data_IF_076399619809
#
_entry.id   IF_076399619809
#
_cell.length_a   1.000
_cell.length_b   1.000
_cell.length_c   1.000
_cell.angle_alpha   90.00
_cell.angle_beta   90.00
_cell.angle_gamma   90.00
#
_symmetry.space_group_name_H-M   'P 1'
#
loop_
_entity.id
_entity.type
_entity.pdbx_description
1 polymer ?
#
# COMPACT_ATOMS: atom_id res chain seq x y z
N UNK A 1 -29.12 -12.70 -31.72
CA UNK A 1 -28.05 -12.53 -32.56
C UNK A 1 -27.76 -11.22 -32.39
N UNK A 2 -26.75 -10.05 -31.11
CA UNK A 2 -26.40 -8.84 -31.44
C UNK A 2 -25.23 -8.62 -31.03
N UNK A 3 -24.52 -8.53 -32.47
CA UNK A 3 -23.21 -8.26 -32.73
C UNK A 3 -22.55 -7.37 -31.43
N UNK A 4 -21.48 -7.98 -30.51
CA UNK A 4 -20.22 -7.29 -29.80
C UNK A 4 -19.65 -6.52 -30.49
N UNK A 5 -19.46 -5.19 -30.37
CA UNK A 5 -18.64 -4.29 -31.01
C UNK A 5 -17.15 -4.96 -30.67
N UNK A 6 -16.42 -4.82 -31.65
CA UNK A 6 -14.92 -5.12 -31.54
C UNK A 6 -14.27 -4.31 -30.68
N UNK A 7 -13.90 -4.50 -29.34
CA UNK A 7 -13.46 -4.63 -27.95
C UNK A 7 -11.75 -3.85 -28.25
N UNK A 8 -11.79 -2.20 -28.57
CA UNK A 8 -10.26 -2.14 -29.29
C UNK A 8 -9.13 -2.59 -27.90
N UNK A 9 -8.00 -3.03 -28.66
CA UNK A 9 -7.27 -3.57 -27.75
C UNK A 9 -6.20 -1.95 -27.82
N UNK A 10 -6.75 -1.26 -26.68
CA UNK A 10 -5.55 0.24 -25.55
C UNK A 10 -4.52 -0.37 -25.83
N UNK A 11 -3.79 0.57 -25.38
CA UNK A 11 -2.23 -0.38 -25.11
C UNK A 11 -2.54 -0.25 -23.31
N UNK A 12 -1.81 -1.64 -23.05
CA UNK A 12 -2.29 -2.24 -21.68
C UNK A 12 -1.34 -1.26 -20.78
N UNK A 13 -1.89 -0.80 -19.44
CA UNK A 13 -1.65 0.39 -18.56
C UNK A 13 -0.15 0.23 -18.17
N UNK A 14 -0.06 -1.19 -18.03
CA UNK A 14 1.32 -1.33 -17.47
C UNK A 14 2.07 -0.12 -18.34
N UNK A 15 2.22 -0.52 -19.35
CA UNK A 15 2.77 -0.06 -20.76
C UNK A 15 2.87 1.50 -20.10
N UNK A 16 2.09 2.14 -20.50
CA UNK A 16 1.72 3.38 -20.09
C UNK A 16 2.39 4.14 -18.72
N UNK A 17 2.72 3.44 -17.46
CA UNK A 17 3.51 3.23 -16.43
C UNK A 17 4.81 3.25 -16.62
N UNK A 18 5.28 2.00 -17.50
CA UNK A 18 6.71 1.88 -17.96
C UNK A 18 7.11 3.54 -18.70
N UNK A 19 6.62 3.89 -19.77
CA UNK A 19 7.07 4.86 -20.56
C UNK A 19 6.61 6.46 -19.70
N UNK A 20 5.58 6.37 -18.65
CA UNK A 20 5.75 7.10 -17.51
C UNK A 20 7.06 7.56 -17.06
N UNK A 21 7.64 6.41 -16.30
CA UNK A 21 8.54 5.80 -15.65
C UNK A 21 9.66 6.47 -16.03
N UNK A 22 10.06 6.29 -17.21
CA UNK A 22 11.29 6.33 -18.31
C UNK A 22 11.08 7.92 -18.74
N UNK A 23 10.51 8.65 -18.54
CA UNK A 23 9.72 10.09 -19.48
C UNK A 23 10.42 11.01 -18.00
N UNK A 24 9.80 10.45 -16.86
CA UNK A 24 9.55 10.65 -15.28
C UNK A 24 11.11 10.85 -15.45
N UNK A 25 12.42 9.96 -15.23
CA UNK A 25 13.11 9.72 -14.90
C UNK A 25 14.25 10.93 -16.01
N UNK A 26 14.09 10.76 -17.63
CA UNK A 26 14.30 11.88 -18.54
C UNK A 26 14.66 13.00 -17.39
N UNK A 27 13.02 14.00 -17.26
CA UNK A 27 12.54 14.66 -16.73
C UNK A 27 13.40 15.18 -15.80
N UNK A 28 13.39 14.36 -14.80
CA UNK A 28 14.23 14.38 -13.59
C UNK A 28 15.61 15.00 -13.73
N UNK A 29 15.93 14.36 -14.42
CA UNK A 29 17.64 14.52 -15.06
C UNK A 29 17.95 15.58 -15.76
N UNK A 30 16.77 16.30 -16.65
CA UNK A 30 17.09 17.40 -17.17
C UNK A 30 17.05 18.43 -16.12
N UNK A 31 15.90 18.19 -15.52
CA UNK A 31 15.68 19.40 -14.31
C UNK A 31 17.36 19.74 -13.46
N UNK A 32 17.56 18.38 -12.96
CA UNK A 32 19.22 18.15 -12.46
C UNK A 32 20.37 18.41 -12.55
N UNK A 33 20.48 18.55 -14.05
CA UNK A 33 21.56 19.05 -15.11
C UNK A 33 21.33 20.85 -15.32
N UNK A 34 20.14 20.99 -15.51
CA UNK A 34 19.99 22.74 -16.01
C UNK A 34 19.77 23.51 -14.47
N UNK A 35 19.58 22.96 -13.35
CA UNK A 35 19.34 23.47 -12.09
C UNK A 35 20.72 23.18 -10.91
N UNK A 36 21.48 23.80 -10.81
CA UNK A 36 22.91 23.44 -10.35
C UNK A 36 22.60 24.08 -8.99
N UNK A 37 21.68 24.79 -8.76
CA UNK A 37 21.52 24.98 -7.29
C UNK A 37 20.02 24.25 -6.18
N UNK A 38 21.17 23.58 -5.69
CA UNK A 38 20.18 22.93 -4.95
C UNK A 38 18.63 22.90 -4.17
N UNK A 39 18.71 24.13 -4.11
CA UNK A 39 17.67 25.02 -3.95
C UNK A 39 16.35 25.05 -4.22
N UNK A 40 16.80 25.47 -5.58
CA UNK A 40 15.67 26.17 -6.90
C UNK A 40 14.93 24.91 -7.43
N UNK A 41 15.87 23.28 -7.50
CA UNK A 41 15.61 21.96 -7.77
C UNK A 41 14.80 21.18 -6.62
N UNK A 42 14.74 21.83 -5.49
CA UNK A 42 13.93 21.56 -4.56
C UNK A 42 12.87 21.87 -4.46
N UNK A 43 12.65 23.52 -4.85
CA UNK A 43 11.42 23.69 -5.22
C UNK A 43 10.54 23.71 -6.21
N UNK A 44 11.46 23.32 -7.37
CA UNK A 44 10.56 22.32 -8.95
C UNK A 44 10.39 20.89 -8.46
N UNK A 45 11.52 20.18 -8.04
CA UNK A 45 10.39 18.67 -6.87
C UNK A 45 9.32 18.85 -6.06
N UNK A 46 9.75 20.22 -5.52
CA UNK A 46 8.15 20.09 -4.49
C UNK A 46 6.88 20.41 -5.23
N UNK A 47 7.05 21.12 -6.21
CA UNK A 47 5.62 21.68 -7.09
C UNK A 47 5.44 20.28 -7.78
N UNK A 48 6.26 19.42 -8.43
CA UNK A 48 6.41 18.02 -9.33
C UNK A 48 5.63 17.13 -8.30
N UNK A 49 6.60 17.22 -7.68
CA UNK A 49 5.77 15.62 -6.14
C UNK A 49 4.11 16.23 -5.80
N UNK A 50 3.60 17.16 -6.18
CA UNK A 50 2.14 17.23 -5.60
C UNK A 50 1.13 16.52 -6.43
N UNK A 51 1.90 16.23 -7.35
CA UNK A 51 0.53 15.15 -8.38
C UNK A 51 0.86 13.86 -7.36
N UNK A 52 2.00 13.13 -7.33
CA UNK A 52 2.33 11.96 -6.81
C UNK A 52 1.53 12.51 -5.44
N UNK A 53 1.67 13.01 -4.72
CA UNK A 53 1.56 13.80 -3.00
C UNK A 53 -0.65 13.53 -3.03
N UNK A 54 -0.90 14.08 -4.15
CA UNK A 54 -2.87 13.94 -4.81
C UNK A 54 -2.97 12.44 -4.72
N UNK A 55 -2.09 11.60 -5.78
CA UNK A 55 -2.69 10.54 -6.22
C UNK A 55 -2.37 9.54 -4.87
N UNK A 56 -1.29 9.39 -3.75
CA UNK A 56 -1.42 8.80 -3.03
C UNK A 56 -2.39 8.74 -1.39
N UNK A 57 -2.64 10.15 -1.57
CA UNK A 57 -4.01 10.88 -0.48
C UNK A 57 -5.17 9.63 -1.59
N UNK A 58 -5.38 9.81 -2.40
CA UNK A 58 -6.54 9.18 -3.00
C UNK A 58 -6.47 7.79 -3.32
N UNK A 59 -4.93 7.03 -3.06
CA UNK A 59 -5.10 6.04 -2.64
C UNK A 59 -5.31 5.30 -1.30
N UNK A 60 -4.81 6.41 -0.33
CA UNK A 60 -5.20 6.25 1.25
C UNK A 60 -6.51 6.03 1.47
N UNK A 61 -7.56 7.16 0.66
CA UNK A 61 -8.77 7.43 1.22
C UNK A 61 -9.67 5.77 0.67
N UNK A 62 -9.53 5.31 -0.25
CA UNK A 62 -9.61 3.82 -0.49
C UNK A 62 -9.13 2.74 0.10
N UNK A 63 -8.04 2.78 0.24
CA UNK A 63 -7.75 1.34 1.74
C UNK A 63 -8.59 1.24 1.99
N UNK A 64 -8.60 1.73 3.62
CA UNK A 64 -9.84 1.61 4.70
C UNK A 64 -11.29 0.75 4.35
N UNK A 65 -12.38 1.57 3.57
CA UNK A 65 -13.07 1.04 2.48
C UNK A 65 -13.30 0.00 2.01
N UNK A 66 -12.40 -0.22 0.98
CA UNK A 66 -11.74 -1.42 0.34
C UNK A 66 -11.53 -3.33 1.54
N UNK A 67 -10.37 -2.42 2.32
CA UNK A 67 -10.18 -3.60 2.88
C UNK A 67 -11.32 -3.81 3.82
N UNK A 68 -12.06 -3.13 4.49
CA UNK A 68 -13.04 -3.76 4.84
C UNK A 68 -13.89 -4.58 4.31
N UNK A 69 -14.52 -3.89 3.14
CA UNK A 69 -16.13 -4.29 2.49
C UNK A 69 -15.04 -5.65 1.64
N UNK A 70 -14.24 -5.79 1.36
CA UNK A 70 -13.36 -7.11 0.40
C UNK A 70 -13.17 -8.04 1.60
N UNK A 71 -12.85 -7.74 2.91
CA UNK A 71 -12.56 -8.84 3.71
C UNK A 71 -13.89 -9.32 4.14
N UNK A 72 -14.97 -8.51 4.38
CA UNK A 72 -16.19 -8.73 4.93
C UNK A 72 -16.68 -10.15 4.05
N UNK A 73 -16.83 -9.82 3.10
CA UNK A 73 -17.75 -9.87 2.07
C UNK A 73 -16.96 -11.41 1.68
N UNK A 74 -15.52 -11.51 1.78
CA UNK A 74 -14.90 -12.78 1.68
C UNK A 74 -14.98 -13.72 2.65
N UNK A 75 -15.25 -13.52 4.11
CA UNK A 75 -15.75 -14.19 5.35
C UNK A 75 -17.19 -14.94 5.58
N UNK A 76 -17.72 -13.57 4.99
CA UNK A 76 -19.66 -13.68 5.28
C UNK A 76 -19.68 -15.11 4.31
N UNK A 77 -18.98 -14.62 3.16
CA UNK A 77 -19.22 -16.53 1.87
C UNK A 77 -18.42 -17.65 2.56
N UNK A 78 -17.37 -17.67 3.33
CA UNK A 78 -16.74 -19.11 3.96
C UNK A 78 -17.81 -19.54 4.83
N UNK A 79 -18.68 -18.87 5.58
CA UNK A 79 -19.97 -18.86 6.27
C UNK A 79 -19.50 -19.73 7.57
N UNK A 80 -17.87 -19.96 7.67
CA UNK A 80 -18.09 -21.16 8.93
C UNK A 80 -16.79 -20.12 9.26
N UNK A 81 -16.37 -20.19 10.64
CA UNK A 81 -15.28 -19.97 11.50
C UNK A 81 -14.35 -20.22 11.48
N UNK A 82 -14.47 -21.87 11.62
CA UNK A 82 -13.31 -22.52 11.49
C UNK A 82 -12.50 -22.86 10.34
N UNK A 83 -13.55 -22.70 9.17
CA UNK A 83 -12.54 -22.89 7.96
C UNK A 83 -11.99 -21.21 7.89
N UNK A 84 -12.59 -19.89 8.08
CA UNK A 84 -11.61 -19.12 8.27
C UNK A 84 -10.71 -18.82 8.92
N UNK A 85 -10.48 -19.64 10.25
CA UNK A 85 -9.77 -19.32 11.20
C UNK A 85 -8.05 -20.61 10.53
N UNK A 86 -8.86 -21.63 9.63
CA UNK A 86 -7.90 -22.26 8.94
C UNK A 86 -7.12 -22.00 7.37
N UNK A 87 -7.53 -20.87 7.03
CA UNK A 87 -7.25 -19.87 6.32
C UNK A 87 -6.36 -18.82 6.73
N UNK A 88 -7.05 -18.42 7.67
CA UNK A 88 -5.86 -17.22 7.93
C UNK A 88 -4.44 -18.00 8.74
N UNK A 89 -4.65 -18.90 9.52
CA UNK A 89 -3.57 -19.21 9.87
C UNK A 89 -2.87 -20.23 8.84
N UNK A 90 -2.94 -20.52 7.84
CA UNK A 90 -2.15 -20.91 6.66
C UNK A 90 -1.27 -20.17 6.28
N UNK A 91 -2.10 -18.79 6.04
CA UNK A 91 -1.81 -17.71 5.39
C UNK A 91 -1.14 -17.09 6.06
N UNK A 92 -0.70 -16.89 7.23
CA UNK A 92 0.34 -16.52 8.31
C UNK A 92 1.21 -17.01 8.43
N UNK A 93 1.06 -18.73 8.54
CA UNK A 93 2.64 -19.37 7.94
C UNK A 93 3.23 -18.88 7.17
N UNK A 94 2.67 -19.39 6.06
CA UNK A 94 3.21 -18.99 4.96
C UNK A 94 3.62 -17.42 4.71
N UNK A 95 2.85 -16.81 5.18
CA UNK A 95 3.60 -15.32 5.47
C UNK A 95 4.64 -15.00 6.49
N UNK A 96 4.92 -15.57 7.47
CA UNK A 96 5.94 -15.36 8.36
C UNK A 96 7.19 -16.27 7.96
N UNK A 97 7.05 -17.68 7.10
CA UNK A 97 8.17 -18.20 6.72
C UNK A 97 8.98 -17.61 5.29
N UNK A 98 7.79 -17.31 4.20
CA UNK A 98 8.42 -16.18 3.45
C UNK A 98 9.00 -14.89 3.78
N UNK A 99 8.64 -14.26 5.01
CA UNK A 99 9.29 -13.43 5.47
C UNK A 99 10.94 -13.56 5.88
N UNK A 100 10.78 -14.17 6.91
CA UNK A 100 11.86 -15.00 6.66
C UNK A 100 13.16 -15.12 6.16
N UNK A 101 12.69 -16.11 5.10
CA UNK A 101 13.30 -16.41 3.59
C UNK A 101 13.48 -14.91 3.19
N UNK A 102 13.29 -14.20 3.12
CA UNK A 102 13.15 -12.94 2.64
C UNK A 102 14.42 -11.94 3.02
N UNK A 103 14.53 -12.18 4.62
CA UNK A 103 14.98 -11.35 5.67
C UNK A 103 16.27 -12.11 5.91
N UNK A 104 16.61 -13.05 5.24
CA UNK A 104 17.70 -13.86 5.34
C UNK A 104 18.38 -13.77 3.74
N UNK A 105 17.78 -13.81 3.07
CA UNK A 105 18.59 -13.56 1.94
C UNK A 105 18.58 -12.16 1.80
N UNK A 106 18.25 -11.00 1.90
CA UNK A 106 18.28 -9.78 2.18
C UNK A 106 19.41 -9.48 2.69
N UNK A 107 19.83 -10.37 4.43
CA UNK A 107 21.09 -10.37 5.12
C UNK A 107 22.19 -10.68 4.23
N UNK A 108 21.69 -11.95 3.56
CA UNK A 108 23.23 -12.82 2.79
C UNK A 108 23.63 -11.72 1.51
N UNK A 109 22.29 -11.27 0.73
CA UNK A 109 22.94 -10.28 -0.13
C UNK A 109 23.55 -9.15 0.30
N UNK A 110 22.88 -8.33 1.53
CA UNK A 110 23.69 -7.05 1.94
C UNK A 110 25.22 -7.41 2.30
N UNK A 111 25.47 -8.36 2.86
CA UNK A 111 26.72 -8.76 3.22
C UNK A 111 27.59 -9.11 2.43
N UNK A 112 26.97 -9.91 1.01
CA UNK A 112 28.16 -10.12 -0.22
C UNK A 112 28.34 -9.16 -0.76
N UNK A 113 27.05 -8.30 -1.24
CA UNK A 113 27.75 -6.29 -2.20
C UNK A 113 27.76 -5.52 -1.38
N UNK A 114 27.92 -5.78 0.10
CA UNK A 114 28.51 -4.76 0.91
C UNK A 114 28.48 -3.00 0.44
N UNK A 115 27.10 -2.93 -0.03
CA UNK A 115 26.70 -1.78 -0.24
C UNK A 115 26.84 -0.06 0.96
N UNK A 116 27.67 0.37 0.29
CA UNK A 116 28.37 1.23 1.01
C UNK A 116 29.71 1.55 1.41
N UNK A 117 30.90 0.23 1.39
CA UNK A 117 32.25 -0.18 1.50
C UNK A 117 32.87 1.02 1.06
N UNK A 118 32.47 1.55 -0.30
CA UNK A 118 33.45 2.64 -0.71
C UNK A 118 32.42 4.35 -0.79
N UNK A 119 31.13 4.00 -0.11
CA UNK A 119 30.71 5.69 -0.18
C UNK A 119 31.76 6.80 0.52
N UNK A 120 32.69 6.32 0.79
CA UNK A 120 32.98 7.42 1.65
C UNK A 120 32.78 8.04 2.85
N UNK A 121 31.41 7.57 3.37
CA UNK A 121 30.90 8.36 4.33
C UNK A 121 31.54 8.57 5.72
N UNK A 122 32.08 9.53 6.20
CA UNK A 122 32.17 9.61 7.46
C UNK A 122 31.54 8.87 8.27
N UNK A 123 32.20 8.22 9.02
CA UNK A 123 31.58 6.91 10.31
C UNK A 123 31.12 7.92 11.26
N UNK A 124 29.73 8.05 11.97
CA UNK A 124 29.05 8.71 13.02
C UNK A 124 29.92 8.60 14.13
N UNK A 125 30.34 9.62 15.01
CA UNK A 125 31.18 9.50 16.50
C UNK A 125 30.18 8.39 17.06
N UNK A 126 31.32 7.34 17.77
CA UNK A 126 30.97 6.50 18.29
C UNK A 126 29.94 6.92 19.70
N UNK A 127 28.58 6.51 19.56
CA UNK A 127 27.43 7.38 20.50
C UNK A 127 26.79 8.00 19.79
N UNK A 128 27.10 8.38 18.20
CA UNK A 128 25.77 9.15 18.13
C UNK A 128 24.40 8.41 18.15
N UNK A 129 23.18 9.31 18.49
CA UNK A 129 22.52 8.37 18.68
C UNK A 129 21.89 7.87 17.34
N UNK A 130 21.97 7.23 17.36
CA UNK A 130 21.10 6.48 16.24
C UNK A 130 19.73 6.62 16.77
N UNK A 131 18.99 7.28 15.79
CA UNK A 131 17.98 7.33 15.98
C UNK A 131 16.90 6.31 15.70
N UNK A 132 17.53 4.72 16.30
CA UNK A 132 17.23 3.52 16.48
C UNK A 132 16.03 3.51 17.32
N UNK A 133 14.59 3.63 16.75
CA UNK A 133 13.28 3.59 17.50
C UNK A 133 12.81 2.49 18.18
N UNK A 134 14.15 2.02 18.55
CA UNK A 134 14.03 0.19 19.20
C UNK A 134 13.15 0.47 20.60
N UNK A 135 13.29 1.78 21.46
CA UNK A 135 12.43 1.96 22.80
C UNK A 135 10.77 1.97 22.82
N UNK A 136 10.53 2.04 21.34
CA UNK A 136 8.95 2.27 21.31
C UNK A 136 8.38 1.06 21.51
N UNK A 137 8.89 0.19 20.77
CA UNK A 137 8.42 -1.01 20.70
C UNK A 137 7.80 -2.32 22.33
N UNK A 138 6.84 -2.12 22.57
CA UNK A 138 6.49 -2.69 23.56
C UNK A 138 5.63 -3.99 23.41
N UNK A 139 5.39 -5.32 23.51
CA UNK A 139 4.70 -6.52 23.23
C UNK A 139 2.95 -5.78 24.00
N UNK A 140 2.98 -4.43 24.96
CA UNK A 140 1.82 -4.34 25.52
C UNK A 140 1.54 -3.27 24.72
N UNK A 141 2.00 -2.42 23.99
CA UNK A 141 1.92 -1.01 23.28
C UNK A 141 0.94 -2.02 21.59
N UNK A 142 2.09 -2.89 21.55
CA UNK A 142 1.83 -3.39 19.66
C UNK A 142 0.32 -4.51 20.25
N UNK A 143 0.00 -5.18 21.36
CA UNK A 143 -1.44 -5.71 21.91
C UNK A 143 -2.29 -4.23 21.53
N UNK A 144 -2.05 -3.04 22.36
CA UNK A 144 -3.47 -2.38 22.50
C UNK A 144 -3.46 -1.45 20.85
N UNK A 145 -2.69 -1.43 19.70
CA UNK A 145 -2.69 -0.92 18.82
C UNK A 145 -3.18 -2.07 17.69
N UNK A 146 -3.34 -3.33 18.19
CA UNK A 146 -3.66 -4.41 17.11
C UNK A 146 -5.50 -4.32 17.59
N UNK A 147 -5.92 -4.07 18.61
CA UNK A 147 -7.96 -4.23 18.63
C UNK A 147 -7.76 -2.39 18.93
N UNK A 148 -8.71 -1.77 17.89
CA UNK A 148 -9.23 -0.45 17.56
C UNK A 148 -9.76 0.08 19.08
N UNK A 149 -9.82 0.78 19.51
CA UNK A 149 -10.80 1.84 20.35
C UNK A 149 -11.84 2.41 19.86
N UNK A 150 -11.84 2.47 18.66
CA UNK A 150 -12.56 2.84 17.09
C UNK A 150 -13.13 2.39 16.00
N UNK A 151 -13.76 1.24 15.15
CA UNK A 151 -13.56 1.65 14.22
C UNK A 151 -13.89 2.97 13.17
N UNK A 152 -14.29 3.74 13.42
CA UNK A 152 -14.25 5.29 12.69
C UNK A 152 -12.68 5.74 12.89
N UNK A 153 -11.94 5.91 14.13
CA UNK A 153 -10.74 6.32 14.17
C UNK A 153 -9.77 5.19 13.34
N UNK A 154 -9.79 4.03 13.21
CA UNK A 154 -8.81 3.41 12.79
C UNK A 154 -9.37 3.91 11.04
N UNK A 155 -10.42 4.04 10.73
CA UNK A 155 -10.90 4.52 9.35
C UNK A 155 -10.09 5.51 9.00
N UNK A 156 -10.62 6.77 9.92
CA UNK A 156 -9.57 7.70 9.62
C UNK A 156 -8.13 8.39 9.54
N UNK A 157 -7.53 7.22 10.17
CA UNK A 157 -5.87 7.17 10.65
C UNK A 157 -5.92 6.45 10.00
N UNK A 158 -6.11 5.64 8.87
CA UNK A 158 -5.66 4.29 7.81
C UNK A 158 -5.16 3.58 8.58
N UNK A 159 -5.69 3.34 10.44
CA UNK A 159 -4.65 1.95 10.47
C UNK A 159 -5.14 0.41 10.23
N UNK A 160 -4.51 -0.28 9.21
CA UNK A 160 -4.92 -1.19 8.11
C UNK A 160 -4.83 -2.14 9.26
N UNK A 161 -4.32 -2.59 9.97
CA UNK A 161 -3.98 -3.60 11.35
C UNK A 161 -5.60 -3.32 11.92
N UNK A 162 -5.93 -2.65 12.20
CA UNK A 162 -7.04 -1.95 12.91
C UNK A 162 -8.32 -2.48 12.48
N UNK A 163 -8.53 -2.11 11.15
CA UNK A 163 -8.93 -2.55 10.05
C UNK A 163 -9.35 -4.20 9.83
N UNK A 164 -8.56 -4.32 9.63
CA UNK A 164 -8.47 -5.92 9.31
C UNK A 164 -8.79 -6.83 10.49
N UNK A 165 -8.32 -6.25 11.15
CA UNK A 165 -9.09 -7.15 12.98
C UNK A 165 -10.48 -6.88 12.84
N UNK A 166 -11.04 -5.43 12.94
CA UNK A 166 -12.46 -5.00 12.90
C UNK A 166 -13.17 -5.84 12.01
N UNK A 167 -12.74 -5.63 10.59
CA UNK A 167 -12.89 -6.63 9.32
C UNK A 167 -13.70 -8.28 9.70
N UNK A 168 -12.44 -8.80 10.26
CA UNK A 168 -12.28 -10.29 11.16
C UNK A 168 -13.61 -10.38 11.85
N UNK A 169 -13.72 -9.63 12.64
CA UNK A 169 -14.90 -10.12 14.03
C UNK A 169 -16.03 -9.62 13.50
N UNK A 170 -16.36 -8.69 12.28
CA UNK A 170 -17.47 -8.34 11.46
C UNK A 170 -18.12 -9.48 10.84
N UNK A 171 -17.13 -10.01 9.88
CA UNK A 171 -17.12 -10.70 8.95
C UNK A 171 -18.16 -12.40 9.31
N UNK A 172 -16.99 -12.82 10.68
CA UNK A 172 -17.34 -13.37 11.58
C UNK A 172 -18.79 -13.58 12.01
N UNK A 173 -19.13 -12.65 12.75
CA UNK A 173 -20.46 -11.87 13.43
C UNK A 173 -21.42 -11.78 11.90
N UNK A 174 -21.31 -11.64 10.97
CA UNK A 174 -22.11 -11.71 9.94
C UNK A 174 -22.53 -12.72 9.41
N UNK A 175 -21.21 -13.97 9.45
CA UNK A 175 -22.00 -15.09 8.68
C UNK A 175 -22.39 -16.28 9.69
N UNK A 176 -22.63 -15.95 11.45
CA UNK A 176 -23.06 -16.19 12.25
C UNK A 176 -24.38 -15.72 12.41
N UNK A 177 -24.92 -14.64 11.66
CA UNK A 177 -26.33 -14.05 11.79
C UNK A 177 -27.71 -14.80 10.54
N UNK A 178 -26.65 -15.24 9.69
CA UNK A 178 -27.39 -16.38 8.53
C UNK A 178 -27.90 -15.46 7.46
N UNK A 179 -29.24 -15.47 7.93
CA UNK A 179 -30.46 -15.18 7.12
C UNK A 179 -30.69 -13.79 7.02
N UNK A 180 -30.66 -13.53 8.33
CA UNK A 180 -31.20 -11.86 9.12
C UNK A 180 -29.20 -11.11 8.51
N UNK A 181 -28.67 -11.54 8.43
CA UNK A 181 -27.06 -11.27 7.72
C UNK A 181 -27.03 -10.43 6.35
N UNK A 182 -28.12 -11.37 5.47
CA UNK A 182 -28.10 -11.25 4.46
C UNK A 182 -28.03 -10.37 3.41
N UNK A 183 -29.05 -8.99 3.97
CA UNK A 183 -29.07 -7.59 3.39
C UNK A 183 -27.85 -7.18 3.69
N UNK A 184 -27.07 -7.29 4.86
CA UNK A 184 -25.85 -6.42 5.35
C UNK A 184 -24.13 -7.26 4.04
N UNK A 185 -24.70 -8.56 4.09
CA UNK A 185 -24.08 -8.94 3.58
C UNK A 185 -23.62 -8.43 1.90
N UNK A 186 -24.89 -8.05 1.30
CA UNK A 186 -25.40 -7.30 -0.52
C UNK A 186 -24.89 -6.43 0.09
N UNK A 187 -25.17 -5.56 0.89
CA UNK A 187 -25.15 -4.05 0.84
C UNK A 187 -23.12 -3.79 1.19
N UNK A 188 -22.52 -4.45 1.65
CA UNK A 188 -20.70 -4.29 1.79
C UNK A 188 -20.52 -4.92 0.44
N UNK A 189 -20.94 -6.05 -0.41
CA UNK A 189 -20.65 -6.66 -1.86
C UNK A 189 -20.62 -5.47 -2.59
N UNK A 190 -21.50 -5.19 -2.38
CA UNK A 190 -22.16 -3.66 -3.58
C UNK A 190 -21.49 -2.67 -2.98
N UNK A 191 -20.82 -2.13 -1.96
CA UNK A 191 -19.43 -1.15 -1.40
C UNK A 191 -18.07 -1.73 -1.75
N UNK A 192 -18.10 -3.15 -1.99
CA UNK A 192 -16.41 -3.75 -2.38
C UNK A 192 -16.81 -2.89 -4.02
N UNK A 193 -17.78 -3.65 -4.87
CA UNK A 193 -17.78 -3.42 -6.34
C UNK A 193 -17.67 -1.78 -6.74
N UNK A 194 -18.44 -0.87 -5.63
CA UNK A 194 -18.02 1.05 -6.22
C UNK A 194 -16.60 0.86 -5.42
N UNK A 195 -16.12 0.05 -4.56
CA UNK A 195 -14.44 0.66 -4.18
C UNK A 195 -13.67 0.14 -4.92
N UNK A 196 -13.77 -1.06 -5.67
CA UNK A 196 -12.75 -1.27 -6.95
C UNK A 196 -13.20 -0.34 -8.01
N UNK A 197 -14.45 0.23 -8.55
CA UNK A 197 -14.52 0.97 -9.64
C UNK A 197 -14.11 2.39 -9.27
N UNK A 198 -14.06 3.06 -8.33
CA UNK A 198 -12.99 4.15 -7.90
C UNK A 198 -11.77 3.77 -7.93
N UNK A 199 -11.39 2.77 -7.36
CA UNK A 199 -9.86 2.10 -7.48
C UNK A 199 -9.70 1.92 -9.00
N UNK A 200 -10.36 1.55 -10.18
CA UNK A 200 -9.88 1.44 -11.66
C UNK A 200 -9.73 3.22 -12.29
N UNK A 201 -10.48 4.07 -11.40
CA UNK A 201 -10.37 5.39 -11.75
C UNK A 201 -9.39 6.33 -11.28
N UNK A 202 -8.82 5.82 -10.06
CA UNK A 202 -7.77 6.44 -9.94
C UNK A 202 -6.42 5.71 -10.31
N UNK A 203 -6.30 4.54 -10.42
CA UNK A 203 -5.38 4.28 -11.63
C UNK A 203 -5.33 4.53 -12.76
N UNK A 204 -6.14 5.14 -13.57
CA UNK A 204 -6.17 6.26 -14.76
C UNK A 204 -5.15 7.19 -14.69
N UNK A 205 -5.13 8.29 -13.59
CA UNK A 205 -3.87 9.08 -12.74
C UNK A 205 -2.55 8.10 -12.14
N UNK A 206 -2.46 6.69 -12.08
CA UNK A 206 -0.94 6.36 -11.84
C UNK A 206 0.06 6.66 -12.82
N UNK A 207 -0.30 6.64 -14.28
CA UNK A 207 0.91 6.83 -15.13
C UNK A 207 1.62 8.43 -14.57
N UNK A 208 0.50 9.32 -14.63
CA UNK A 208 1.01 10.69 -14.23
C UNK A 208 1.72 10.86 -12.84
N UNK A 209 1.37 10.04 -11.88
CA UNK A 209 1.52 10.05 -10.66
C UNK A 209 3.39 9.59 -10.30
N UNK A 210 3.51 8.15 -11.23
CA UNK A 210 4.44 7.84 -11.06
C UNK A 210 5.77 8.19 -11.99
N UNK A 211 5.26 8.99 -13.49
CA UNK A 211 6.23 10.20 -13.92
C UNK A 211 6.47 11.49 -12.97
N UNK A 212 5.63 11.91 -11.95
CA UNK A 212 5.91 13.14 -10.53
C UNK A 212 6.86 12.51 -10.15
N UNK A 213 6.51 10.95 -9.20
CA UNK A 213 7.24 10.77 -8.46
C UNK A 213 8.78 10.62 -8.68
N UNK A 214 9.10 9.53 -10.45
CA UNK A 214 10.04 9.59 -10.52
C UNK A 214 11.18 10.85 -10.95
N UNK A 215 10.19 11.96 -11.40
CA UNK A 215 10.71 13.38 -11.52
C UNK A 215 11.31 13.91 -10.64
N UNK A 216 10.55 14.31 -9.45
CA UNK A 216 10.89 14.36 -7.99
C UNK A 216 12.16 13.98 -7.40
N UNK A 217 11.79 12.37 -7.76
CA UNK A 217 13.48 11.81 -6.88
C UNK A 217 14.86 11.73 -7.49
N UNK A 218 14.40 12.03 -9.05
CA UNK A 218 15.62 12.07 -9.82
C UNK A 218 15.99 13.46 -9.52
N UNK A 219 15.69 14.05 -9.71
CA UNK A 219 15.99 16.09 -10.11
C UNK A 219 16.66 16.70 -8.65
N UNK A 220 16.45 15.86 -7.45
CA UNK A 220 17.26 16.30 -6.10
C UNK A 220 18.77 15.19 -5.59
#
# INVERSE_FOLDING_TARGET
MTASAPQKRGIPPAYLILVAMLVGIGVGYFVFVNFPDKQAAKEVAGYISIMSDVFLRLIKMLIGPLVFSTLVVGIAHMGDAASVGRVFMKAMLWFVTASLVSLVLGLVLANWLQPGHNLGLPLPDVGAATNLATAKFTLKEFVNHLVPKSFAEAMANNEILQIVVFSMFFGVALAALGEKGKTLVLVVEELAHVMLKITGYVMKLAPLAVLSAMAATVAV
#
